data_IF_942868702926
#
_entry.id   IF_942868702926
#
_cell.length_a   1.000
_cell.length_b   1.000
_cell.length_c   1.000
_cell.angle_alpha   90.00
_cell.angle_beta   90.00
_cell.angle_gamma   90.00
#
_symmetry.space_group_name_H-M   'P 1'
#
loop_
_entity.id
_entity.type
_entity.pdbx_description
1 polymer ?
#
# COMPACT_ATOMS: atom_id res chain seq x y z
N UNK A 1 -4.68 10.48 -21.03
CA UNK A 1 -3.19 10.38 -20.81
C UNK A 1 -2.85 9.43 -19.65
N UNK A 2 -2.91 8.31 -20.01
CA UNK A 2 -2.05 7.80 -18.37
C UNK A 2 -1.21 7.47 -17.72
N UNK A 3 -0.81 7.89 -16.81
CA UNK A 3 0.37 8.74 -16.11
C UNK A 3 1.19 7.69 -16.55
N UNK A 4 2.72 8.06 -16.15
CA UNK A 4 4.02 7.63 -16.53
C UNK A 4 3.88 6.01 -15.59
N UNK A 5 4.63 5.39 -15.25
CA UNK A 5 4.66 3.97 -14.48
C UNK A 5 5.67 5.02 -13.53
N UNK A 6 5.58 4.13 -12.00
CA UNK A 6 6.16 4.50 -10.84
C UNK A 6 8.12 4.65 -10.91
N UNK A 7 8.60 5.47 -10.54
CA UNK A 7 9.77 5.27 -10.41
C UNK A 7 10.35 4.14 -9.22
N UNK A 8 11.79 3.64 -9.62
CA UNK A 8 12.05 3.36 -8.61
C UNK A 8 12.04 3.27 -6.81
N UNK A 9 12.23 4.75 -6.69
CA UNK A 9 12.61 5.34 -5.44
C UNK A 9 10.80 4.96 -5.24
N UNK A 10 9.32 5.62 -6.02
CA UNK A 10 8.07 5.46 -5.13
C UNK A 10 7.64 4.17 -5.14
N UNK A 11 8.30 3.03 -5.78
CA UNK A 11 7.87 1.64 -5.51
C UNK A 11 8.55 1.54 -4.38
N UNK A 12 9.96 1.63 -3.81
CA UNK A 12 10.32 1.66 -2.41
C UNK A 12 9.15 1.98 -1.83
N UNK A 13 9.29 3.10 -1.71
CA UNK A 13 8.34 4.08 -0.60
C UNK A 13 6.98 3.13 -0.73
N UNK A 14 6.48 2.91 -2.03
CA UNK A 14 5.27 2.28 -1.63
C UNK A 14 4.79 1.32 -0.67
N UNK A 15 6.21 0.46 -1.19
CA UNK A 15 5.99 -0.95 -0.19
C UNK A 15 6.71 -0.31 1.26
N UNK A 16 7.63 0.24 1.24
CA UNK A 16 8.06 0.04 2.43
C UNK A 16 6.51 1.11 4.14
N UNK A 17 5.55 1.72 3.03
CA UNK A 17 4.79 2.31 3.56
C UNK A 17 3.04 1.91 3.63
N UNK A 18 2.85 1.29 2.72
CA UNK A 18 1.74 0.15 2.61
C UNK A 18 0.81 0.17 3.87
N UNK A 19 1.21 -0.45 4.61
CA UNK A 19 0.91 -0.85 6.35
C UNK A 19 0.85 0.42 7.09
N UNK A 20 1.40 1.49 6.78
CA UNK A 20 1.41 2.82 7.52
C UNK A 20 0.07 3.28 8.52
N UNK A 21 -0.98 3.03 7.61
CA UNK A 21 -2.44 3.29 8.12
C UNK A 21 -2.97 2.16 8.93
N UNK A 22 -2.62 1.49 9.79
CA UNK A 22 -2.84 0.74 10.82
C UNK A 22 -2.25 2.26 11.94
N UNK A 23 -1.01 2.07 12.11
CA UNK A 23 -0.21 3.30 13.20
C UNK A 23 -1.50 4.56 12.83
N UNK A 24 -1.74 4.83 11.86
CA UNK A 24 -2.32 6.13 11.36
C UNK A 24 -4.31 6.04 12.28
N UNK A 25 -4.34 5.00 11.53
CA UNK A 25 -6.13 4.67 12.31
C UNK A 25 -5.91 4.13 14.13
N UNK A 26 -5.09 3.61 14.26
CA UNK A 26 -5.16 3.38 16.10
C UNK A 26 -4.71 4.57 16.69
N UNK A 27 -3.81 5.45 16.18
CA UNK A 27 -3.70 6.83 16.37
C UNK A 27 -4.59 7.58 16.86
N UNK A 28 -5.61 7.45 16.12
CA UNK A 28 -7.17 8.27 15.39
C UNK A 28 -8.02 7.73 15.96
N UNK A 29 -7.62 6.74 17.05
CA UNK A 29 -9.26 5.61 18.00
C UNK A 29 -9.79 5.03 16.78
N UNK A 30 -9.82 4.85 15.67
CA UNK A 30 -10.29 3.99 14.34
C UNK A 30 -10.58 2.52 15.06
N UNK A 31 -11.68 2.26 14.67
CA UNK A 31 -11.98 0.63 14.43
C UNK A 31 -10.58 -0.06 13.96
N UNK A 32 -10.67 -1.26 15.06
CA UNK A 32 -9.78 -2.35 14.96
C UNK A 32 -10.45 -3.61 14.45
N UNK A 33 -10.09 -4.60 13.25
CA UNK A 33 -10.31 -5.81 12.95
C UNK A 33 -9.82 -6.90 13.79
N UNK A 34 -10.92 -7.52 14.21
CA UNK A 34 -10.61 -8.57 15.28
C UNK A 34 -11.70 -10.05 15.03
N UNK A 35 -10.37 -10.88 14.84
CA UNK A 35 -11.15 -12.57 14.43
C UNK A 35 -10.32 -13.16 15.39
N UNK A 36 -11.30 -14.12 15.99
CA UNK A 36 -11.25 -14.97 17.40
C UNK A 36 -10.13 -14.62 18.31
N UNK A 37 -10.80 -13.40 18.45
CA UNK A 37 -10.32 -12.98 20.02
C UNK A 37 -8.72 -11.97 19.46
N UNK A 38 -8.39 -12.03 18.38
CA UNK A 38 -6.86 -11.59 17.90
C UNK A 38 -6.99 -10.50 17.18
N UNK A 39 -6.45 -9.24 17.38
CA UNK A 39 -6.12 -7.97 16.88
C UNK A 39 -5.48 -7.59 15.63
N UNK A 40 -5.96 -7.75 14.17
CA UNK A 40 -5.46 -7.80 13.17
C UNK A 40 -4.95 -6.30 12.50
N UNK A 41 -5.52 -5.17 13.25
CA UNK A 41 -4.80 -4.02 12.70
C UNK A 41 -6.27 -2.83 12.53
N UNK A 42 -5.70 -1.96 12.30
CA UNK A 42 -7.28 -0.71 11.73
C UNK A 42 -8.11 -1.29 10.02
N UNK A 43 -9.09 -1.10 10.81
CA UNK A 43 -10.28 -1.14 9.38
C UNK A 43 -9.72 -0.22 8.44
N UNK A 44 -9.99 -0.75 7.07
CA UNK A 44 -9.57 -0.17 5.90
C UNK A 44 -8.26 0.62 5.97
N UNK A 45 -6.98 0.03 6.28
CA UNK A 45 -5.91 0.98 6.98
C UNK A 45 -5.46 1.30 5.22
N UNK A 46 -5.47 0.42 4.22
CA UNK A 46 -4.86 1.07 3.33
C UNK A 46 -5.57 2.36 2.78
N UNK A 47 -6.71 2.76 2.91
CA UNK A 47 -7.01 4.10 2.44
C UNK A 47 -7.13 5.31 3.32
N UNK A 48 -6.70 4.75 5.02
CA UNK A 48 -6.45 5.84 6.00
C UNK A 48 -4.80 6.07 5.55
N UNK A 49 -4.14 4.95 5.48
CA UNK A 49 -2.42 5.35 4.91
C UNK A 49 -2.18 5.96 3.76
N UNK A 50 -3.46 5.89 2.70
CA UNK A 50 -3.18 6.54 1.27
C UNK A 50 -3.63 7.78 1.47
N UNK A 51 -4.45 8.78 2.78
CA UNK A 51 -5.43 9.65 2.96
C UNK A 51 -3.94 10.37 3.87
N UNK A 52 -3.50 9.40 4.78
CA UNK A 52 -2.24 10.17 5.42
C UNK A 52 -1.15 10.87 4.85
N UNK A 53 -0.77 9.50 4.04
CA UNK A 53 0.42 10.03 3.01
C UNK A 53 0.06 10.86 2.23
N UNK A 54 -1.50 11.23 1.16
CA UNK A 54 -1.86 12.56 0.50
C UNK A 54 -1.65 13.66 0.91
N UNK A 55 -2.14 13.76 2.45
CA UNK A 55 -2.11 14.85 3.47
C UNK A 55 -0.51 15.53 3.60
N UNK A 56 0.43 14.62 3.80
CA UNK A 56 1.99 14.71 3.79
C UNK A 56 2.61 15.14 2.35
N UNK A 57 1.93 15.54 1.43
CA UNK A 57 1.92 15.60 -0.06
C UNK A 57 2.83 14.26 -0.55
N UNK A 58 2.92 13.23 0.09
CA UNK A 58 3.49 11.90 -1.33
C UNK A 58 2.50 12.08 -2.57
N UNK A 59 3.04 11.62 -3.23
CA UNK A 59 3.07 11.91 -4.73
C UNK A 59 1.51 10.63 -5.20
N UNK A 60 0.67 10.46 -5.56
CA UNK A 60 -0.37 9.56 -6.37
C UNK A 60 0.24 8.34 -6.29
N UNK A 61 1.11 8.48 -7.13
CA UNK A 61 2.03 7.10 -7.36
C UNK A 61 2.99 6.03 -6.21
N UNK A 62 2.83 7.19 -5.05
CA UNK A 62 3.49 6.36 -3.70
C UNK A 62 1.72 5.49 -3.28
N UNK A 63 1.21 6.87 -3.47
CA UNK A 63 -0.63 6.38 -2.47
C UNK A 63 -1.37 5.28 -3.15
N UNK A 64 -0.93 5.39 -4.68
CA UNK A 64 -1.71 4.15 -5.22
C UNK A 64 -1.64 3.19 -4.56
N UNK A 65 -0.05 2.68 -4.05
CA UNK A 65 0.27 1.52 -3.46
C UNK A 65 -0.33 1.27 -2.15
N UNK A 66 -0.42 1.91 -1.69
CA UNK A 66 -1.00 1.93 -0.05
C UNK A 66 -2.64 1.52 0.06
N UNK A 67 -3.00 2.95 -1.18
CA UNK A 67 -4.60 2.24 -0.91
C UNK A 67 -5.17 0.90 -2.23
N UNK A 68 -4.09 0.17 -2.56
CA UNK A 68 -4.50 -0.73 -3.78
C UNK A 68 -3.94 -1.91 -2.82
N UNK A 69 -3.18 -2.22 -2.47
CA UNK A 69 -2.71 -3.18 -1.63
C UNK A 69 -3.67 -4.52 -0.82
N UNK A 70 -4.32 -4.05 -0.94
CA UNK A 70 -5.78 -5.08 -0.32
C UNK A 70 -6.60 -5.16 -1.81
N UNK A 71 -7.07 -4.76 -2.20
CA UNK A 71 -7.38 -4.97 -4.00
C UNK A 71 -6.69 -5.86 -4.41
N UNK A 72 -5.59 -5.77 -4.58
CA UNK A 72 -4.40 -6.56 -5.07
C UNK A 72 -4.22 -8.05 -4.24
N UNK A 73 -3.99 -8.15 -3.29
CA UNK A 73 -4.36 -9.03 -2.32
C UNK A 73 -6.12 -10.33 -2.67
N UNK A 74 -7.02 -9.07 -2.78
CA UNK A 74 -8.37 -9.63 -3.06
C UNK A 74 -8.00 -10.29 -4.69
N UNK A 75 -7.76 -9.59 -5.63
CA UNK A 75 -7.12 -10.13 -6.87
C UNK A 75 -6.59 -11.39 -7.18
N UNK A 76 -5.58 -11.11 -6.35
CA UNK A 76 -4.51 -12.53 -6.90
C UNK A 76 -5.25 -13.50 -6.26
N UNK A 77 -6.12 -13.77 -5.38
CA UNK A 77 -6.81 -14.72 -4.46
C UNK A 77 -8.11 -14.96 -5.60
N UNK A 78 -8.13 -14.07 -6.19
CA UNK A 78 -9.07 -14.57 -7.38
C UNK A 78 -8.88 -15.36 -8.50
N UNK A 79 -7.38 -14.47 -8.85
CA UNK A 79 -6.94 -14.98 -10.35
C UNK A 79 -5.95 -16.08 -10.28
N UNK A 80 -5.19 -16.19 -9.52
CA UNK A 80 -4.02 -17.25 -9.16
C UNK A 80 -4.01 -18.12 -8.53
N UNK A 81 -4.23 -19.69 -9.00
CA UNK A 81 -4.70 -20.49 -8.26
C UNK A 81 -3.19 -20.84 -7.72
N UNK A 82 -3.55 -21.06 -6.15
CA UNK A 82 -2.37 -21.10 -5.31
C UNK A 82 -2.11 -19.94 -4.57
N UNK A 83 -2.34 -18.88 -4.73
CA UNK A 83 -1.86 -17.45 -4.45
C UNK A 83 -2.63 -17.42 -2.77
N UNK A 84 -3.86 -17.84 -2.22
CA UNK A 84 -4.45 -18.20 -1.52
C UNK A 84 -3.95 -19.27 -0.39
N UNK A 85 -3.00 -19.74 -0.49
CA UNK A 85 -2.29 -21.24 0.01
C UNK A 85 -0.74 -20.12 0.73
N UNK A 86 -0.21 -19.27 0.10
CA UNK A 86 0.52 -18.31 0.24
C UNK A 86 0.43 -17.20 0.99
N UNK A 87 -0.74 -17.06 1.52
CA UNK A 87 -1.17 -15.98 2.65
C UNK A 87 -0.82 -16.78 4.08
N UNK A 88 -0.38 -15.62 5.08
CA UNK A 88 -0.27 -15.66 6.30
C UNK A 88 -1.68 -16.07 7.10
N UNK A 89 -1.64 -16.85 7.90
CA UNK A 89 -2.77 -16.57 8.99
C UNK A 89 -3.45 -15.43 9.32
N UNK A 90 -2.59 -14.06 9.20
CA UNK A 90 -3.01 -13.01 9.61
C UNK A 90 -3.56 -12.36 8.26
N UNK A 91 -3.37 -12.36 7.24
CA UNK A 91 -3.56 -12.04 5.81
C UNK A 91 -4.96 -12.94 5.54
N UNK A 92 -5.12 -14.19 5.55
CA UNK A 92 -6.06 -15.05 5.43
C UNK A 92 -7.45 -14.35 6.37
N UNK A 93 -6.97 -13.96 7.81
CA UNK A 93 -7.86 -13.60 8.66
C UNK A 93 -8.86 -12.21 8.17
N UNK A 94 -7.47 -11.25 7.96
CA UNK A 94 -7.90 -10.23 7.10
C UNK A 94 -8.86 -9.90 6.04
N UNK A 95 -8.19 -11.02 5.46
CA UNK A 95 -9.67 -11.12 4.31
C UNK A 95 -10.87 -11.36 4.26
N UNK A 96 -11.50 -12.23 6.00
CA UNK A 96 -13.09 -12.20 5.94
C UNK A 96 -13.65 -10.74 6.35
N UNK A 97 -12.40 -9.77 6.70
CA UNK A 97 -13.28 -8.24 6.82
C UNK A 97 -12.95 -6.92 5.52
N UNK A 98 -12.37 -7.97 4.37
CA UNK A 98 -12.01 -7.39 3.55
C UNK A 98 -13.06 -7.64 2.04
N UNK A 99 -14.22 -8.46 2.54
CA UNK A 99 -15.19 -8.83 1.01
C UNK A 99 -14.54 -10.08 0.17
N UNK A 100 -13.65 -10.63 0.72
CA UNK A 100 -13.14 -11.89 0.45
C UNK A 100 -12.52 -11.70 -0.92
N UNK A 101 -12.15 -12.79 -1.99
CA UNK A 101 -11.68 -12.54 -3.48
C UNK A 101 -12.83 -11.48 -4.29
N UNK A 102 -11.78 -11.32 -5.24
CA UNK A 102 -12.91 -10.85 -6.02
C UNK A 102 -13.92 -11.18 -7.20
N UNK A 103 -14.90 -10.78 -7.68
CA UNK A 103 -15.65 -11.01 -8.63
C UNK A 103 -14.88 -10.74 -10.23
N UNK A 104 -15.83 -11.36 -11.23
CA UNK A 104 -15.25 -10.88 -12.18
C UNK A 104 -15.25 -9.31 -12.43
N UNK A 105 -16.30 -8.90 -12.41
CA UNK A 105 -16.20 -7.40 -12.91
C UNK A 105 -15.69 -6.26 -11.60
N UNK A 106 -14.78 -6.77 -10.47
CA UNK A 106 -14.15 -6.14 -9.67
C UNK A 106 -12.71 -6.33 -10.38
N UNK A 107 -12.43 -7.72 -10.56
CA UNK A 107 -10.86 -7.81 -11.16
C UNK A 107 -10.94 -7.46 -12.37
N UNK A 108 -11.94 -7.30 -12.94
CA UNK A 108 -11.77 -6.29 -14.44
C UNK A 108 -11.56 -4.69 -13.87
N UNK A 109 -12.41 -4.25 -13.47
CA UNK A 109 -12.01 -3.18 -13.23
C UNK A 109 -10.71 -2.70 -12.22
N UNK A 110 -9.85 -3.71 -11.19
CA UNK A 110 -8.93 -3.30 -10.81
C UNK A 110 -8.12 -3.57 -11.87
N UNK A 111 -7.66 -4.56 -12.85
CA UNK A 111 -6.91 -4.36 -13.72
C UNK A 111 -6.76 -3.35 -14.97
N UNK A 112 -7.73 -2.15 -14.63
CA UNK A 112 -7.60 -1.29 -15.67
C UNK A 112 -6.29 0.22 -14.74
N UNK A 113 -6.42 -0.63 -13.13
CA UNK A 113 -5.04 0.70 -12.50
C UNK A 113 -4.02 0.31 -13.44
N UNK A 114 -3.71 2.41 -13.74
CA UNK A 114 -2.16 2.43 -14.60
C UNK A 114 -1.00 1.65 -14.03
N UNK A 115 -1.46 2.25 -12.62
CA UNK A 115 -0.14 0.90 -11.48
C UNK A 115 0.00 -0.78 -11.50
N UNK A 116 -1.24 -0.90 -12.29
CA UNK A 116 -1.97 -2.65 -11.77
C UNK A 116 -0.49 -3.64 -11.70
N UNK A 117 0.27 -3.77 -12.38
CA UNK A 117 1.46 -4.68 -12.34
C UNK A 117 2.11 -4.45 -11.43
N UNK A 118 2.60 -3.16 -11.37
CA UNK A 118 3.98 -2.70 -10.30
C UNK A 118 2.83 -3.16 -8.42
N UNK A 119 1.56 -2.83 -8.63
CA UNK A 119 0.88 -3.10 -7.29
C UNK A 119 0.87 -4.59 -6.71
N UNK A 120 0.40 -5.04 -7.91
CA UNK A 120 0.73 -6.52 -7.87
C UNK A 120 2.18 -7.34 -7.66
N UNK A 121 3.11 -6.32 -7.97
CA UNK A 121 4.64 -7.09 -7.59
C UNK A 121 4.77 -6.47 -6.23
N UNK A 122 4.31 -5.40 -5.43
CA UNK A 122 4.78 -5.36 -3.82
C UNK A 122 3.93 -6.31 -3.25
N UNK A 123 2.41 -6.88 -4.28
CA UNK A 123 1.24 -7.42 -3.11
C UNK A 123 2.54 -8.65 -2.89
N UNK A 124 3.23 -8.97 -3.46
CA UNK A 124 3.60 -10.58 -3.91
C UNK A 124 4.97 -10.36 -2.79
N UNK A 125 5.77 -9.32 -2.80
CA UNK A 125 6.39 -8.78 -1.55
C UNK A 125 6.50 -8.82 -0.10
N UNK A 126 4.74 -7.93 -0.16
CA UNK A 126 4.33 -8.02 0.90
C UNK A 126 3.98 -9.57 1.97
N UNK A 127 3.70 -10.55 0.95
CA UNK A 127 3.11 -11.50 1.37
C UNK A 127 4.92 -12.84 1.71
N UNK A 128 5.90 -12.04 1.27
CA UNK A 128 7.10 -12.80 1.17
C UNK A 128 8.15 -12.08 2.27
N UNK A 129 7.81 -10.73 2.80
CA UNK A 129 8.51 -10.11 3.50
C UNK A 129 8.36 -10.69 5.25
N UNK A 130 8.62 -12.10 5.26
CA UNK A 130 8.65 -12.73 6.71
C UNK A 130 9.44 -13.38 7.28
N UNK A 131 11.12 -12.94 6.83
CA UNK A 131 12.19 -13.96 7.29
C UNK A 131 12.60 -12.59 8.47
N UNK A 132 12.62 -12.59 9.63
CA UNK A 132 12.76 -12.03 10.75
C UNK A 132 14.47 -12.21 10.56
N UNK A 133 15.41 -12.56 9.74
CA UNK A 133 17.29 -12.62 9.83
C UNK A 133 17.29 -11.82 8.32
N UNK A 134 16.43 -10.95 7.95
CA UNK A 134 16.77 -10.58 6.86
C UNK A 134 17.50 -9.25 6.49
N UNK A 135 18.36 -9.23 6.28
CA UNK A 135 19.01 -7.97 6.24
C UNK A 135 18.51 -6.54 4.91
N UNK A 136 18.10 -5.94 5.89
CA UNK A 136 17.82 -4.65 5.42
C UNK A 136 18.28 -3.38 5.39
N UNK A 137 18.08 -2.56 4.53
CA UNK A 137 19.30 -0.87 4.84
C UNK A 137 18.65 -0.74 6.64
N UNK A 138 18.93 0.50 6.91
CA UNK A 138 18.29 0.88 8.56
C UNK A 138 17.26 2.12 7.63
N UNK A 139 16.39 2.38 8.68
CA UNK A 139 15.16 3.06 9.05
C UNK A 139 15.89 4.47 8.34
N UNK A 140 16.73 4.99 8.94
CA UNK A 140 17.17 6.40 8.65
C UNK A 140 17.38 6.13 6.90
N UNK A 141 17.50 5.24 6.40
CA UNK A 141 18.33 5.34 4.93
C UNK A 141 16.90 5.39 4.23
N UNK A 142 15.64 5.48 4.36
CA UNK A 142 14.03 5.28 4.04
C UNK A 142 14.04 6.76 4.60
N UNK A 143 13.74 6.49 5.87
CA UNK A 143 13.57 8.27 6.27
C UNK A 143 14.20 9.06 5.54
N UNK A 144 15.45 9.19 4.92
CA UNK A 144 16.12 10.35 4.18
C UNK A 144 16.04 10.36 3.04
N UNK A 145 15.25 8.77 2.54
CA UNK A 145 14.29 8.98 0.84
C UNK A 145 12.95 9.54 1.17
N UNK A 146 12.53 9.61 2.05
CA UNK A 146 10.94 10.07 2.50
C UNK A 146 11.34 12.00 2.59
N UNK A 147 12.00 12.13 3.51
CA UNK A 147 12.81 13.26 3.52
C UNK A 147 12.91 14.22 2.12
N UNK A 148 13.75 13.39 1.16
CA UNK A 148 14.31 14.21 -0.14
C UNK A 148 13.50 13.95 -1.24
N UNK A 149 12.32 13.06 -0.83
CA UNK A 149 11.17 13.30 -1.49
C UNK A 149 10.11 14.59 -1.59
N UNK A 150 9.67 14.89 0.25
CA UNK A 150 8.93 15.59 0.24
C UNK A 150 9.55 16.99 0.22
N UNK A 151 11.17 17.30 0.08
CA UNK A 151 11.56 18.29 -0.43
C UNK A 151 11.57 18.60 -2.32
N UNK A 152 11.85 17.73 -2.28
CA UNK A 152 11.46 17.99 -4.32
C UNK A 152 9.95 18.26 -4.34
N UNK A 153 8.83 17.70 -3.56
CA UNK A 153 7.55 18.00 -3.85
C UNK A 153 7.11 19.19 -3.61
N UNK A 154 7.54 20.13 -2.65
CA UNK A 154 7.86 21.30 -1.92
C UNK A 154 8.17 22.60 -3.29
N UNK A 155 9.38 21.61 -3.18
CA UNK A 155 10.54 22.78 -4.75
C UNK A 155 9.75 22.72 -5.82
N UNK A 156 8.62 21.65 -6.02
CA UNK A 156 7.87 21.71 -7.57
C UNK A 156 6.93 22.56 -7.49
N UNK A 157 6.04 22.63 -6.33
CA UNK A 157 4.96 23.36 -6.11
C UNK A 157 5.27 24.63 -5.48
N UNK A 158 6.42 25.20 -5.16
CA UNK A 158 7.07 26.49 -5.34
C UNK A 158 7.31 27.27 -6.31
N UNK A 159 8.06 26.25 -7.60
CA UNK A 159 7.71 26.86 -9.14
C UNK A 159 6.47 26.66 -9.77
N UNK A 160 5.46 26.24 -9.15
CA UNK A 160 4.34 26.21 -9.83
C UNK A 160 3.25 27.29 -9.45
N UNK A 161 3.95 27.60 -8.16
CA UNK A 161 2.77 28.94 -7.85
C UNK A 161 3.65 30.54 -8.41
N UNK A 162 5.04 30.32 -8.42
CA UNK A 162 5.39 31.42 -9.35
C UNK A 162 5.12 31.75 -10.32
N UNK A 163 4.47 31.28 -11.24
CA UNK A 163 4.62 31.23 -12.79
C UNK A 163 3.22 32.39 -13.02
N UNK A 164 2.63 33.15 -12.49
CA UNK A 164 1.22 33.88 -12.30
C UNK A 164 2.14 35.37 -12.14
#
# INVERSE_FOLDING_TARGET
MTPPPPTPKQIILGALLHDVGHLAGIREGGARMITKGVVLGAVNHEVIGAEYLARLRFPPAVTAFVRRHVQAKRFLVATDAGYYETLTEASRMTLEHQEGPMTEEEARSFAQDPQFDAILRMRRWDEKAKDPEAVTPPLEHYKDMCLGFLRESEAAASKAGKKI
#
